data_IF_512437066053
#
_entry.id   IF_512437066053
#
_cell.length_a   1.000
_cell.length_b   1.000
_cell.length_c   1.000
_cell.angle_alpha   90.00
_cell.angle_beta   90.00
_cell.angle_gamma   90.00
#
_symmetry.space_group_name_H-M   'P 1'
#
loop_
_entity.id
_entity.type
_entity.pdbx_description
1 polymer ?
#
# COMPACT_ATOMS: atom_id res chain seq x y z
N UNK A 1 48.43 -39.22 -10.99
CA UNK A 1 46.34 -39.34 -11.36
C UNK A 1 46.09 -37.99 -10.49
N UNK A 2 45.32 -36.81 -11.28
CA UNK A 2 45.26 -35.62 -10.07
C UNK A 2 43.04 -35.65 -10.92
N UNK A 3 42.41 -35.61 -9.41
CA UNK A 3 40.95 -35.57 -9.91
C UNK A 3 40.52 -34.15 -9.45
N UNK A 4 40.00 -33.95 -10.96
CA UNK A 4 39.53 -32.86 -11.00
C UNK A 4 37.90 -32.04 -9.92
N UNK A 5 38.70 -31.21 -9.56
CA UNK A 5 37.30 -30.40 -9.00
C UNK A 5 36.68 -29.09 -9.68
N UNK A 6 35.60 -29.58 -9.74
CA UNK A 6 34.53 -28.29 -10.71
C UNK A 6 34.23 -27.75 -9.88
N UNK A 7 34.17 -26.48 -9.46
CA UNK A 7 33.39 -25.53 -8.60
C UNK A 7 32.35 -25.56 -9.28
N UNK A 8 31.23 -25.45 -8.39
CA UNK A 8 29.94 -25.14 -8.53
C UNK A 8 29.85 -23.66 -8.29
N UNK A 9 29.59 -22.70 -9.73
CA UNK A 9 28.81 -21.35 -9.58
C UNK A 9 27.66 -21.38 -8.47
N UNK A 10 27.55 -20.18 -7.94
CA UNK A 10 26.54 -19.77 -7.56
C UNK A 10 25.45 -19.49 -8.17
N UNK A 11 24.25 -19.71 -8.63
CA UNK A 11 23.64 -18.75 -9.46
C UNK A 11 22.42 -18.15 -8.45
N UNK A 12 22.84 -16.64 -8.83
CA UNK A 12 21.79 -15.62 -8.47
C UNK A 12 20.52 -15.55 -8.82
N UNK A 13 19.89 -16.31 -7.99
CA UNK A 13 18.31 -16.49 -8.09
C UNK A 13 17.64 -15.01 -7.96
N UNK A 14 17.49 -13.93 -8.78
CA UNK A 14 16.66 -12.65 -8.36
C UNK A 14 15.61 -13.64 -9.36
N UNK A 15 14.53 -13.67 -8.46
CA UNK A 15 13.06 -14.39 -8.86
C UNK A 15 12.46 -13.30 -9.26
N UNK A 16 12.73 -13.19 -10.53
CA UNK A 16 11.78 -12.45 -11.63
C UNK A 16 10.36 -12.89 -12.03
N UNK A 17 9.29 -12.31 -11.23
CA UNK A 17 7.60 -13.09 -11.58
C UNK A 17 8.01 -13.78 -12.85
N UNK A 18 7.39 -14.80 -12.84
CA UNK A 18 7.13 -15.77 -14.20
C UNK A 18 6.24 -15.12 -15.06
N UNK A 19 7.40 -14.61 -16.18
CA UNK A 19 6.88 -14.17 -17.11
C UNK A 19 5.52 -14.80 -17.90
N UNK A 20 5.05 -15.99 -17.51
CA UNK A 20 4.26 -16.82 -18.22
C UNK A 20 2.58 -16.47 -17.66
N UNK A 21 2.40 -15.13 -16.42
CA UNK A 21 1.28 -15.16 -15.96
C UNK A 21 0.37 -13.87 -17.07
N UNK A 22 1.84 -13.22 -17.75
CA UNK A 22 1.14 -12.17 -18.57
C UNK A 22 1.03 -12.98 -20.25
N UNK A 23 1.49 -14.37 -20.27
CA UNK A 23 1.12 -15.15 -21.25
C UNK A 23 -0.30 -15.98 -21.19
N UNK A 24 -1.10 -16.17 -20.19
CA UNK A 24 -2.01 -16.77 -19.48
C UNK A 24 -3.57 -15.67 -19.90
N UNK A 25 -2.92 -14.62 -19.60
CA UNK A 25 -3.56 -13.30 -19.84
C UNK A 25 -3.72 -12.87 -21.28
N UNK A 26 -2.78 -13.19 -21.95
CA UNK A 26 -2.90 -13.39 -23.70
C UNK A 26 -3.38 -14.31 -23.84
N UNK A 27 -3.16 -15.19 -23.46
CA UNK A 27 -3.88 -16.95 -24.05
C UNK A 27 -5.58 -16.28 -24.15
N UNK A 28 -6.13 -15.78 -23.31
CA UNK A 28 -7.35 -15.18 -23.01
C UNK A 28 -7.81 -14.24 -23.71
N UNK A 29 -7.02 -13.64 -24.50
CA UNK A 29 -7.21 -12.79 -25.75
C UNK A 29 -7.51 -13.08 -26.77
N UNK A 30 -6.75 -14.79 -27.45
CA UNK A 30 -7.06 -15.18 -27.99
C UNK A 30 -8.35 -16.31 -28.09
N UNK A 31 -9.07 -16.36 -27.15
CA UNK A 31 -10.47 -17.01 -27.10
C UNK A 31 -11.68 -16.16 -27.19
N UNK A 32 -12.16 -16.25 -28.76
CA UNK A 32 -12.67 -15.11 -29.03
C UNK A 32 -14.31 -16.09 -29.03
N UNK A 33 -14.58 -16.12 -27.75
CA UNK A 33 -16.10 -16.37 -27.23
C UNK A 33 -16.65 -14.62 -27.55
N UNK A 34 -16.74 -13.99 -28.60
CA UNK A 34 -18.02 -13.06 -29.03
C UNK A 34 -19.13 -13.51 -28.93
N UNK A 35 -19.86 -13.50 -27.78
CA UNK A 35 -21.19 -13.30 -27.67
C UNK A 35 -21.60 -12.04 -27.13
N UNK A 36 -22.30 -11.74 -27.56
CA UNK A 36 -22.77 -10.30 -27.43
C UNK A 36 -23.36 -10.51 -25.84
N UNK A 37 -23.18 -9.91 -24.75
CA UNK A 37 -23.43 -10.11 -23.50
C UNK A 37 -24.46 -8.94 -23.03
N UNK A 38 -24.94 -8.77 -22.86
CA UNK A 38 -26.50 -7.79 -23.08
C UNK A 38 -26.75 -7.23 -22.03
N UNK A 39 -26.01 -7.67 -20.40
CA UNK A 39 -25.98 -6.87 -19.24
C UNK A 39 -24.78 -7.62 -18.46
N UNK A 40 -24.59 -6.44 -17.37
CA UNK A 40 -23.44 -6.32 -16.34
C UNK A 40 -23.55 -7.32 -15.48
N UNK A 41 -24.41 -8.10 -15.51
CA UNK A 41 -24.74 -9.58 -14.93
C UNK A 41 -24.09 -10.46 -15.67
N UNK A 42 -24.40 -10.73 -16.69
CA UNK A 42 -24.30 -12.12 -17.52
C UNK A 42 -22.72 -11.90 -17.49
N UNK A 43 -22.02 -10.74 -18.19
CA UNK A 43 -20.80 -10.39 -17.70
C UNK A 43 -19.70 -11.13 -16.33
N UNK A 44 -20.30 -10.41 -15.34
CA UNK A 44 -19.57 -10.97 -14.09
C UNK A 44 -20.36 -12.26 -13.92
N UNK A 45 -20.97 -13.09 -14.15
CA UNK A 45 -21.37 -14.44 -14.21
C UNK A 45 -20.58 -15.01 -14.84
N UNK A 46 -20.22 -14.50 -15.87
CA UNK A 46 -19.30 -15.33 -16.74
C UNK A 46 -17.57 -15.49 -16.68
N UNK A 47 -17.26 -14.02 -15.98
CA UNK A 47 -16.04 -14.06 -15.28
C UNK A 47 -16.14 -14.66 -13.98
N UNK A 48 -17.06 -15.29 -13.39
CA UNK A 48 -17.03 -16.52 -11.86
C UNK A 48 -16.83 -17.97 -12.73
N UNK A 49 -17.69 -18.00 -13.89
CA UNK A 49 -17.87 -19.22 -14.69
C UNK A 49 -15.98 -19.86 -15.27
N UNK A 50 -15.48 -18.55 -15.43
CA UNK A 50 -13.99 -18.60 -15.96
C UNK A 50 -13.29 -18.64 -14.73
N UNK A 51 -13.21 -18.62 -14.10
CA UNK A 51 -12.33 -18.50 -12.51
C UNK A 51 -12.61 -20.42 -11.77
N UNK A 52 -14.02 -20.75 -12.01
CA UNK A 52 -14.46 -22.01 -11.65
C UNK A 52 -13.97 -23.06 -12.28
N UNK A 53 -14.20 -22.44 -13.74
CA UNK A 53 -13.44 -23.48 -14.60
C UNK A 53 -11.75 -23.97 -14.75
N UNK A 54 -10.89 -22.40 -14.71
CA UNK A 54 -9.57 -22.37 -14.73
C UNK A 54 -8.64 -23.51 -13.39
N UNK A 55 -9.84 -23.45 -12.38
CA UNK A 55 -9.95 -24.52 -10.93
C UNK A 55 -10.06 -25.59 -10.82
N UNK A 56 -11.11 -25.84 -11.90
CA UNK A 56 -11.68 -27.15 -11.94
C UNK A 56 -10.51 -28.23 -12.23
N UNK A 57 -10.76 -29.59 -12.25
CA UNK A 57 -10.41 -30.55 -12.64
C UNK A 57 -9.86 -30.10 -13.99
N UNK A 58 -8.79 -30.60 -14.60
CA UNK A 58 -8.64 -30.54 -15.78
C UNK A 58 -8.28 -28.78 -16.77
N UNK A 59 -8.67 -28.11 -15.60
CA UNK A 59 -8.09 -26.54 -15.54
C UNK A 59 -6.79 -26.09 -15.74
N UNK A 60 -6.67 -24.68 -15.15
CA UNK A 60 -4.76 -24.24 -15.75
C UNK A 60 -3.89 -24.80 -14.01
N UNK A 61 -3.26 -25.37 -14.36
CA UNK A 61 -2.32 -26.31 -13.33
C UNK A 61 -2.02 -25.30 -12.58
N UNK A 62 -1.19 -24.12 -12.61
CA UNK A 62 -1.08 -22.71 -12.00
C UNK A 62 -2.25 -22.61 -10.87
N UNK A 63 -3.50 -22.07 -11.81
CA UNK A 63 -4.38 -21.37 -10.50
C UNK A 63 -4.83 -22.70 -9.99
N UNK A 64 -4.81 -23.56 -10.79
CA UNK A 64 -5.41 -25.14 -9.37
C UNK A 64 -4.31 -25.06 -8.17
N UNK A 65 -2.87 -24.84 -8.45
CA UNK A 65 -2.23 -24.84 -7.02
C UNK A 65 -1.88 -23.23 -5.96
N UNK A 66 -2.92 -22.63 -6.71
CA UNK A 66 -2.81 -21.37 -5.83
C UNK A 66 -3.36 -21.54 -4.71
N UNK A 67 -3.35 -21.09 -3.57
CA UNK A 67 -3.72 -20.89 -2.04
C UNK A 67 -4.38 -19.45 -1.60
N UNK A 68 -4.29 -18.87 -0.40
CA UNK A 68 -4.66 -17.93 0.13
C UNK A 68 -3.61 -16.89 0.24
N UNK A 69 -2.95 -17.84 0.78
CA UNK A 69 -1.54 -16.96 1.37
C UNK A 69 -0.28 -16.92 -0.32
N UNK A 70 -0.60 -17.70 -1.35
CA UNK A 70 0.30 -17.48 -2.92
C UNK A 70 -0.12 -16.47 -3.53
N UNK A 71 -1.66 -15.72 -3.28
CA UNK A 71 -2.46 -15.15 -3.82
C UNK A 71 -2.15 -13.94 -3.16
N UNK A 72 -1.77 -13.53 -1.79
CA UNK A 72 -1.72 -12.49 -1.56
C UNK A 72 -0.65 -11.15 -1.97
N UNK A 73 0.49 -11.50 -2.65
CA UNK A 73 1.12 -10.44 -2.98
C UNK A 73 0.57 -10.50 -4.30
N UNK A 74 -0.02 -10.78 -5.04
CA UNK A 74 -0.72 -10.48 -6.18
C UNK A 74 -1.75 -9.18 -5.99
N UNK A 75 -2.69 -9.48 -4.65
CA UNK A 75 -3.73 -8.41 -4.25
C UNK A 75 -3.03 -7.11 -3.59
N UNK A 76 -1.74 -7.52 -3.28
CA UNK A 76 -1.15 -6.10 -3.10
C UNK A 76 -0.36 -5.57 -4.08
N UNK A 77 -0.17 -6.12 -5.61
CA UNK A 77 0.51 -5.58 -6.88
C UNK A 77 -0.95 -4.98 -7.29
N UNK A 78 -1.82 -5.48 -7.42
CA UNK A 78 -3.07 -4.94 -8.52
C UNK A 78 -3.49 -3.72 -7.43
N UNK A 79 -3.40 -3.72 -5.79
CA UNK A 79 -3.94 -2.55 -5.39
C UNK A 79 -3.17 -1.25 -5.61
N UNK A 80 -1.76 -1.96 -5.62
CA UNK A 80 -0.27 -0.76 -6.15
C UNK A 80 -0.68 0.05 -7.60
N UNK A 81 -0.71 -1.15 -8.48
CA UNK A 81 -1.29 -0.66 -9.83
C UNK A 81 -2.59 -0.07 -9.81
N UNK A 82 -3.74 -0.20 -9.23
CA UNK A 82 -4.54 0.57 -9.41
C UNK A 82 -4.83 1.86 -8.55
N UNK A 83 -3.27 2.18 -7.84
CA UNK A 83 -3.37 3.31 -7.22
C UNK A 83 -2.24 4.09 -8.55
N UNK A 84 -1.91 3.47 -9.07
CA UNK A 84 -0.38 4.42 -10.44
C UNK A 84 -1.22 4.57 -10.93
N UNK A 85 -2.01 4.08 -11.43
CA UNK A 85 -3.32 4.08 -12.91
C UNK A 85 -3.90 5.74 -11.94
N UNK A 86 -4.75 5.28 -10.93
CA UNK A 86 -5.63 6.71 -10.40
C UNK A 86 -4.21 8.30 -10.28
N UNK A 87 -3.42 7.64 -10.23
CA UNK A 87 -2.17 8.92 -9.94
C UNK A 87 -1.65 9.95 -11.29
N UNK A 88 -1.77 8.59 -12.07
CA UNK A 88 -1.25 9.01 -13.51
C UNK A 88 -2.44 9.21 -14.26
N UNK A 89 -3.66 9.33 -14.05
CA UNK A 89 -5.26 9.60 -14.80
C UNK A 89 -5.31 8.85 -15.87
N UNK A 90 -4.44 7.63 -15.84
CA UNK A 90 -4.89 6.70 -16.90
C UNK A 90 -6.16 6.20 -16.80
N UNK A 91 -7.43 6.51 -17.26
CA UNK A 91 -8.39 5.61 -17.03
C UNK A 91 -8.26 4.71 -17.96
N UNK A 92 -8.08 4.26 -19.03
CA UNK A 92 -7.43 3.07 -19.71
C UNK A 92 -7.50 1.68 -19.13
N UNK A 93 -6.18 2.15 -18.42
CA UNK A 93 -5.04 1.13 -17.67
C UNK A 93 -6.14 0.88 -16.06
N UNK A 94 -6.40 2.20 -15.63
CA UNK A 94 -7.18 1.88 -14.18
C UNK A 94 -8.29 0.69 -14.80
N UNK A 95 -8.44 0.75 -15.77
CA UNK A 95 -10.10 -0.10 -16.14
C UNK A 95 -9.50 -1.53 -16.23
N UNK A 96 -8.56 -1.73 -16.78
CA UNK A 96 -7.60 -3.10 -16.20
C UNK A 96 -7.08 -3.11 -14.97
N UNK A 97 -6.52 -2.50 -14.49
CA UNK A 97 -6.09 -2.89 -12.91
C UNK A 97 -7.07 -3.23 -11.88
N UNK A 98 -8.46 -2.70 -12.17
CA UNK A 98 -9.97 -2.68 -11.70
C UNK A 98 -10.00 -4.22 -11.90
N UNK A 99 -10.08 -4.40 -13.05
CA UNK A 99 -9.99 -6.06 -13.64
C UNK A 99 -9.87 -6.90 -12.67
N UNK A 100 -7.93 -6.60 -12.77
CA UNK A 100 -6.92 -7.46 -12.14
C UNK A 100 -7.43 -7.68 -10.65
N UNK A 101 -7.76 -6.59 -9.78
CA UNK A 101 -8.06 -6.96 -8.44
C UNK A 101 -9.34 -7.25 -8.09
N UNK A 102 -10.59 -7.22 -9.21
CA UNK A 102 -11.71 -8.32 -9.04
C UNK A 102 -11.36 -9.46 -9.43
N UNK A 103 -10.16 -9.94 -10.35
CA UNK A 103 -9.91 -11.28 -10.47
C UNK A 103 -9.28 -11.52 -8.81
N UNK A 104 -8.70 -11.56 -8.56
CA UNK A 104 -8.11 -11.37 -6.62
C UNK A 104 -9.38 -12.01 -5.88
N UNK A 105 -10.19 -11.10 -6.36
CA UNK A 105 -11.92 -11.53 -5.37
C UNK A 105 -12.30 -12.62 -6.30
N UNK A 106 -12.17 -12.79 -6.79
CA UNK A 106 -13.07 -14.28 -7.81
C UNK A 106 -12.41 -14.99 -7.07
N UNK A 107 -10.91 -14.99 -7.17
CA UNK A 107 -10.00 -16.49 -6.92
C UNK A 107 -10.31 -16.90 -5.45
N UNK A 108 -10.17 -15.34 -4.81
CA UNK A 108 -10.59 -16.24 -3.20
C UNK A 108 -12.06 -16.93 -2.83
N UNK A 109 -12.68 -15.88 -3.67
CA UNK A 109 -14.08 -16.46 -3.61
C UNK A 109 -14.71 -18.08 -3.81
N UNK A 110 -13.54 -18.20 -4.97
CA UNK A 110 -13.47 -20.06 -5.65
C UNK A 110 -12.76 -20.88 -4.79
N UNK A 111 -11.75 -20.44 -4.34
CA UNK A 111 -10.74 -21.24 -3.33
C UNK A 111 -11.68 -20.74 -1.75
N UNK A 112 -12.67 -20.72 -1.56
CA UNK A 112 -13.29 -20.44 -0.27
C UNK A 112 -14.40 -21.36 -0.71
N UNK A 113 -15.45 -21.36 -1.56
CA UNK A 113 -16.14 -22.48 -2.19
C UNK A 113 -15.78 -23.70 -2.27
N UNK A 114 -14.49 -23.66 -2.87
CA UNK A 114 -13.90 -25.25 -2.97
C UNK A 114 -13.57 -25.91 -1.42
N UNK A 115 -13.14 -25.02 -0.19
CA UNK A 115 -13.39 -25.26 1.47
C UNK A 115 -14.54 -25.38 1.33
N UNK A 116 -15.84 -25.10 1.26
CA UNK A 116 -17.24 -25.42 2.02
C UNK A 116 -17.36 -24.23 2.58
N UNK A 117 -16.49 -22.76 2.59
CA UNK A 117 -16.38 -21.74 3.75
C UNK A 117 -17.56 -20.83 3.03
N UNK A 118 -17.66 -20.41 1.90
CA UNK A 118 -18.06 -19.24 1.55
C UNK A 118 -18.00 -19.29 -0.10
N UNK A 119 -18.94 -18.60 -0.94
CA UNK A 119 -19.08 -18.06 -2.32
C UNK A 119 -18.65 -16.79 -3.06
N UNK A 120 -18.70 -16.53 -4.15
CA UNK A 120 -18.83 -14.85 -4.43
C UNK A 120 -20.30 -14.14 -4.22
N UNK A 121 -21.39 -15.18 -4.16
CA UNK A 121 -22.58 -14.60 -3.66
C UNK A 121 -22.95 -14.13 -2.19
N UNK A 122 -22.13 -15.43 -1.35
CA UNK A 122 -22.15 -14.31 -0.15
C UNK A 122 -21.57 -13.35 -0.02
N UNK A 123 -20.06 -12.83 -0.66
CA UNK A 123 -19.79 -11.26 -0.75
C UNK A 123 -20.23 -10.13 -1.27
N UNK A 124 -21.09 -10.73 -2.13
CA UNK A 124 -21.79 -9.87 -2.73
C UNK A 124 -23.31 -9.36 -2.07
N UNK A 125 -24.01 -10.26 -1.19
CA UNK A 125 -24.65 -10.26 -0.45
C UNK A 125 -24.34 -9.27 1.16
N UNK A 126 -22.91 -10.05 1.32
CA UNK A 126 -22.36 -9.24 2.67
C UNK A 126 -22.52 -7.62 2.46
N UNK A 127 -21.82 -7.80 0.78
CA UNK A 127 -21.28 -6.36 0.66
C UNK A 127 -22.70 -5.24 0.18
N UNK A 128 -23.82 -6.18 -0.51
CA UNK A 128 -25.24 -5.48 -0.56
C UNK A 128 -25.78 -4.68 0.87
N UNK A 129 -26.03 -5.88 1.72
CA UNK A 129 -26.46 -5.63 3.12
C UNK A 129 -25.54 -4.23 3.81
N UNK A 130 -24.25 -4.72 3.72
CA UNK A 130 -23.37 -3.65 4.61
C UNK A 130 -23.79 -2.22 3.87
N UNK A 131 -23.78 -1.96 2.53
CA UNK A 131 -23.80 -0.65 2.02
C UNK A 131 -25.35 -0.06 2.39
N UNK A 132 -26.48 -1.14 1.99
CA UNK A 132 -27.78 -0.36 2.39
C UNK A 132 -27.75 -0.04 4.17
N UNK A 133 -26.96 -1.14 4.68
CA UNK A 133 -27.50 -0.77 6.79
C UNK A 133 -26.40 0.43 6.82
N UNK A 134 -25.45 0.52 6.08
CA UNK A 134 -24.52 1.66 6.28
C UNK A 134 -25.01 3.20 5.94
N UNK A 135 -26.10 3.34 4.84
CA UNK A 135 -26.23 4.28 4.24
C UNK A 135 -28.15 4.65 4.57
N UNK A 136 -28.39 4.84 5.54
CA UNK A 136 -29.94 4.78 6.22
C UNK A 136 -30.15 6.29 5.35
N UNK A 137 -29.50 7.30 5.47
CA UNK A 137 -29.79 8.21 4.74
C UNK A 137 -30.19 8.54 3.29
N UNK A 138 -29.59 7.05 2.58
CA UNK A 138 -30.17 7.18 1.01
C UNK A 138 -31.25 6.01 0.77
N UNK A 139 -31.41 4.84 1.65
CA UNK A 139 -32.25 3.56 1.69
C UNK A 139 -33.33 3.34 2.79
N UNK A 140 -33.16 4.33 4.06
CA UNK A 140 -34.36 4.21 5.04
C UNK A 140 -34.62 6.05 4.76
N UNK A 141 -35.42 5.98 6.10
CA UNK A 141 -35.57 7.52 6.78
C UNK A 141 -34.73 8.54 7.46
N UNK A 142 -33.42 8.44 7.77
CA UNK A 142 -32.37 9.03 8.16
C UNK A 142 -32.02 10.48 7.46
N UNK A 143 -32.50 11.18 7.89
CA UNK A 143 -31.71 12.45 7.33
C UNK A 143 -29.97 12.75 7.19
N UNK A 144 -29.67 12.99 6.61
CA UNK A 144 -27.99 13.36 6.59
C UNK A 144 -27.36 14.34 5.31
N UNK A 145 -27.65 15.91 6.01
CA UNK A 145 -27.25 16.70 4.57
C UNK A 145 -25.75 17.25 4.28
N UNK A 146 -25.43 16.57 5.13
CA UNK A 146 -23.63 17.05 5.19
C UNK A 146 -22.39 15.37 5.22
N UNK A 147 -21.46 15.58 4.70
CA UNK A 147 -20.73 14.89 4.16
C UNK A 147 -20.28 14.24 6.11
N UNK A 148 -20.02 15.78 6.45
CA UNK A 148 -19.67 14.69 8.33
C UNK A 148 -20.96 14.16 9.41
N UNK A 149 -22.27 14.63 8.94
CA UNK A 149 -23.19 13.72 9.50
C UNK A 149 -23.14 12.61 8.79
N UNK A 150 -22.79 12.11 7.60
CA UNK A 150 -22.74 10.84 7.35
C UNK A 150 -21.44 9.90 8.12
N UNK A 151 -20.15 10.54 8.30
CA UNK A 151 -19.47 10.37 8.84
C UNK A 151 -19.79 9.64 9.80
N UNK A 152 -20.02 10.76 11.02
CA UNK A 152 -20.43 10.54 12.37
C UNK A 152 -21.58 9.57 12.33
N UNK A 153 -22.37 9.23 12.01
CA UNK A 153 -23.37 8.10 11.39
C UNK A 153 -22.95 6.66 11.13
N UNK A 154 -22.00 6.66 10.41
CA UNK A 154 -21.40 5.53 9.54
C UNK A 154 -20.39 5.57 10.99
N UNK A 155 -19.81 5.80 11.94
CA UNK A 155 -19.14 5.63 13.17
C UNK A 155 -19.78 4.92 14.28
N UNK A 156 -20.74 5.68 14.03
CA UNK A 156 -22.17 5.23 15.04
C UNK A 156 -22.45 3.67 15.01
N UNK A 157 -22.86 3.83 13.56
CA UNK A 157 -23.33 2.50 13.27
C UNK A 157 -22.67 0.93 12.74
N UNK A 158 -21.16 1.35 12.89
CA UNK A 158 -20.11 0.42 12.96
C UNK A 158 -19.61 0.33 14.53
N UNK A 159 -19.69 1.44 15.43
CA UNK A 159 -19.57 1.12 16.85
C UNK A 159 -20.82 -0.44 17.30
N UNK A 160 -22.16 -0.06 16.82
CA UNK A 160 -23.23 -1.02 17.22
C UNK A 160 -23.05 -2.16 16.43
N UNK A 161 -22.53 -2.10 15.19
CA UNK A 161 -21.94 -3.28 14.54
C UNK A 161 -21.22 -4.61 15.16
N UNK A 162 -20.30 -3.89 15.99
CA UNK A 162 -19.20 -4.29 16.61
C UNK A 162 -19.47 -4.91 18.44
N UNK A 163 -20.80 -4.19 18.67
CA UNK A 163 -21.27 -4.26 20.07
C UNK A 163 -22.63 -5.60 19.89
N UNK A 164 -22.84 -5.12 18.83
CA UNK A 164 -23.70 -6.96 18.30
C UNK A 164 -23.19 -7.91 17.84
N UNK A 165 -21.89 -7.83 17.94
CA UNK A 165 -20.92 -9.33 17.39
C UNK A 165 -20.29 -9.59 18.91
N UNK A 166 -20.21 -8.87 19.80
CA UNK A 166 -19.66 -9.12 20.89
C UNK A 166 -21.13 -9.77 22.00
N UNK A 167 -22.16 -9.18 20.74
CA UNK A 167 -23.19 -9.88 22.41
C UNK A 167 -23.73 -11.21 22.01
N UNK A 168 -23.69 -11.88 20.59
CA UNK A 168 -23.61 -12.61 19.65
C UNK A 168 -23.13 -14.36 20.43
N UNK A 169 -22.17 -14.08 21.31
CA UNK A 169 -20.97 -15.59 21.83
C UNK A 169 -20.37 -15.67 21.16
N UNK A 170 -19.78 -15.36 19.79
CA UNK A 170 -18.79 -15.50 18.75
C UNK A 170 -17.61 -15.03 19.31
N UNK A 171 -17.56 -14.01 20.13
CA UNK A 171 -16.08 -13.09 20.57
C UNK A 171 -15.30 -14.47 21.57
N UNK A 172 -14.73 -14.68 20.96
CA UNK A 172 -13.48 -15.80 21.79
C UNK A 172 -12.75 -14.56 22.88
N UNK A 173 -12.55 -15.48 23.54
CA UNK A 173 -12.10 -15.01 25.41
C UNK A 173 -10.82 -13.77 25.21
N UNK A 174 -10.18 -12.99 24.28
CA UNK A 174 -9.23 -12.18 23.73
C UNK A 174 -9.86 -10.88 24.57
N UNK A 175 -8.84 -10.58 25.56
CA UNK A 175 -8.87 -9.31 25.82
C UNK A 175 -8.46 -8.08 24.68
N UNK A 176 -7.80 -8.15 23.73
CA UNK A 176 -8.31 -7.35 22.64
C UNK A 176 -9.72 -7.11 21.53
N UNK A 177 -10.59 -8.09 22.18
CA UNK A 177 -11.58 -7.23 21.51
C UNK A 177 -12.41 -6.56 22.51
N UNK A 178 -11.98 -6.12 23.89
CA UNK A 178 -12.46 -4.72 24.52
C UNK A 178 -11.78 -3.35 24.13
N UNK A 179 -10.53 -3.76 23.81
CA UNK A 179 -9.48 -2.74 23.48
C UNK A 179 -10.25 -1.41 21.97
N UNK A 180 -10.64 -0.25 22.50
CA UNK A 180 -10.98 0.78 21.73
C UNK A 180 -10.27 0.96 19.96
N UNK A 181 -9.04 0.30 20.09
CA UNK A 181 -7.84 0.13 19.01
C UNK A 181 -8.45 -1.70 18.19
N UNK A 182 -9.63 -2.06 18.90
CA UNK A 182 -9.83 -3.60 17.83
C UNK A 182 -10.01 -3.20 16.68
N UNK A 183 -9.80 -4.22 16.06
CA UNK A 183 -10.05 -4.69 14.89
C UNK A 183 -9.20 -3.96 13.66
N UNK A 184 -8.24 -2.74 13.90
CA UNK A 184 -6.80 -2.08 13.22
C UNK A 184 -6.91 -3.58 12.71
N UNK A 185 -6.50 -3.31 11.73
CA UNK A 185 -5.14 -4.61 11.12
C UNK A 185 -3.80 -4.24 11.58
N UNK A 186 -2.68 -4.93 11.86
CA UNK A 186 -1.08 -4.87 11.54
C UNK A 186 -0.22 -4.88 10.59
N UNK A 187 -1.36 -5.30 9.80
CA UNK A 187 -0.47 -5.81 8.73
C UNK A 187 -1.17 -4.51 7.02
N UNK A 188 -1.74 -3.72 7.29
CA UNK A 188 -1.79 -2.68 6.68
C UNK A 188 -0.54 -1.75 6.74
N UNK A 189 -0.15 -0.66 5.74
CA UNK A 189 1.28 0.29 5.55
C UNK A 189 1.04 0.93 6.93
N UNK A 190 2.13 0.85 7.27
CA UNK A 190 1.96 1.23 9.00
C UNK A 190 1.63 2.93 9.30
N UNK A 191 1.91 4.15 8.07
CA UNK A 191 1.07 5.17 7.95
C UNK A 191 0.02 5.33 8.20
N UNK A 192 -0.66 4.58 7.33
CA UNK A 192 -2.37 3.88 7.17
C UNK A 192 -2.49 3.14 8.88
N UNK A 193 -2.09 2.35 9.36
CA UNK A 193 -2.24 2.19 10.84
C UNK A 193 -2.14 2.79 11.68
N UNK A 194 -1.18 4.00 11.42
CA UNK A 194 -0.84 4.74 12.79
C UNK A 194 -2.22 5.62 12.35
N UNK A 195 -2.08 6.56 11.66
CA UNK A 195 -3.60 6.99 11.05
C UNK A 195 -5.09 5.96 11.58
N UNK A 196 -5.12 5.45 11.62
CA UNK A 196 -6.45 4.43 11.74
C UNK A 196 -6.27 4.57 13.80
N UNK A 197 -5.30 4.53 14.48
CA UNK A 197 -4.77 4.12 15.82
C UNK A 197 -5.20 5.61 16.20
N UNK A 198 -4.52 6.89 16.05
CA UNK A 198 -4.47 8.00 16.25
C UNK A 198 -6.01 8.38 15.97
N UNK A 199 -6.61 8.49 15.00
CA UNK A 199 -8.32 8.42 14.42
C UNK A 199 -9.35 7.40 15.37
N UNK A 200 -8.81 6.47 16.32
CA UNK A 200 -9.75 5.73 17.05
C UNK A 200 -9.59 6.12 18.55
N UNK A 201 -8.29 6.73 18.85
CA UNK A 201 -8.09 7.03 20.08
C UNK A 201 -8.57 8.59 19.71
N UNK A 202 -8.50 9.32 18.92
CA UNK A 202 -9.45 10.20 19.23
C UNK A 202 -11.15 10.53 19.03
N UNK A 203 -11.26 9.78 19.44
CA UNK A 203 -13.10 9.35 19.18
C UNK A 203 -13.05 9.32 20.61
N UNK A 204 -12.51 8.40 21.44
CA UNK A 204 -12.65 8.63 22.83
C UNK A 204 -11.98 9.92 23.82
N UNK A 205 -11.47 10.96 23.13
CA UNK A 205 -11.10 12.23 23.85
C UNK A 205 -9.69 11.88 23.97
N UNK A 206 -8.72 11.31 23.38
CA UNK A 206 -7.66 10.99 23.52
C UNK A 206 -6.73 11.96 22.22
N UNK A 207 -6.52 12.54 22.34
CA UNK A 207 -5.94 13.91 20.95
C UNK A 207 -5.09 15.12 22.28
N UNK A 208 -4.86 15.31 20.77
CA UNK A 208 -4.31 16.92 21.14
C UNK A 208 -5.42 18.10 21.33
N UNK A 209 -5.09 18.74 21.73
CA UNK A 209 -5.95 19.76 21.58
C UNK A 209 -6.01 20.76 20.73
N UNK A 210 -4.89 21.08 19.98
CA UNK A 210 -4.90 21.64 18.63
C UNK A 210 -3.30 21.26 17.81
N UNK A 211 -2.99 22.24 16.75
CA UNK A 211 -2.29 21.65 16.32
C UNK A 211 -0.48 22.31 17.04
N UNK A 212 -0.53 23.17 17.55
CA UNK A 212 0.75 23.82 18.03
C UNK A 212 1.05 21.99 19.25
N UNK A 213 0.52 21.65 19.71
CA UNK A 213 0.72 20.90 20.41
C UNK A 213 1.20 19.65 19.56
N UNK A 214 0.92 19.18 18.43
CA UNK A 214 1.83 18.46 18.02
C UNK A 214 3.23 18.73 17.32
N UNK A 215 2.90 20.21 16.63
CA UNK A 215 4.45 20.71 16.63
C UNK A 215 5.52 20.39 17.98
N UNK A 216 4.74 20.99 18.80
CA UNK A 216 5.27 20.80 20.03
C UNK A 216 5.87 19.43 20.53
N UNK A 217 5.19 18.38 20.40
CA UNK A 217 5.64 16.87 20.28
C UNK A 217 6.70 16.89 19.01
N UNK A 218 6.55 17.04 18.12
CA UNK A 218 7.27 17.15 17.08
C UNK A 218 8.76 17.95 17.57
N UNK A 219 9.17 18.64 17.96
CA UNK A 219 10.31 19.07 18.40
C UNK A 219 10.48 18.55 19.93
N UNK A 220 10.44 18.09 20.62
CA UNK A 220 10.44 17.04 21.69
C UNK A 220 10.86 16.13 20.97
N UNK A 221 10.46 15.04 20.34
CA UNK A 221 10.90 13.80 19.34
C UNK A 221 12.35 14.03 18.54
N UNK A 222 12.41 14.91 18.24
CA UNK A 222 13.11 15.84 17.46
C UNK A 222 14.58 16.02 18.22
N UNK A 223 14.89 16.38 19.22
CA UNK A 223 15.47 16.68 20.49
C UNK A 223 15.74 15.20 21.18
N UNK A 224 14.97 14.00 21.38
CA UNK A 224 15.33 13.46 21.71
C UNK A 224 15.88 12.33 20.87
N UNK A 225 15.80 12.09 19.50
CA UNK A 225 16.40 11.55 18.49
C UNK A 225 17.86 12.56 18.66
N UNK A 226 18.00 14.02 18.99
CA UNK A 226 19.54 14.67 18.74
C UNK A 226 20.67 13.91 20.26
N UNK A 227 19.99 14.00 21.25
CA UNK A 227 20.21 13.15 22.64
C UNK A 227 21.19 11.80 21.92
N UNK A 228 20.47 10.88 21.55
CA UNK A 228 20.65 9.73 21.09
C UNK A 228 21.49 10.09 20.03
N UNK A 229 21.78 10.74 19.12
CA UNK A 229 22.54 11.09 18.12
C UNK A 229 24.36 11.73 18.55
N UNK A 230 24.17 12.20 19.75
CA UNK A 230 25.54 12.64 21.11
C UNK A 230 26.28 11.21 21.08
N UNK A 231 25.95 9.97 21.02
CA UNK A 231 26.07 8.31 21.43
C UNK A 231 26.58 8.13 19.80
N UNK A 232 25.84 8.48 18.59
CA UNK A 232 26.41 7.56 17.42
C UNK A 232 28.11 7.96 16.47
N UNK A 233 28.46 6.97 16.49
CA UNK A 233 30.08 7.24 16.17
C UNK A 233 30.12 8.41 15.04
N UNK A 234 31.35 8.64 15.06
CA UNK A 234 31.50 9.64 14.53
C UNK A 234 31.47 8.64 12.60
N UNK A 235 31.12 9.56 11.82
CA UNK A 235 30.93 8.92 10.69
C UNK A 235 32.60 8.98 9.86
N UNK A 236 33.09 7.14 9.51
CA UNK A 236 34.82 7.33 9.58
C UNK A 236 34.49 8.04 8.00
N UNK A 237 35.60 8.02 7.67
CA UNK A 237 35.84 8.92 6.21
C UNK A 237 34.79 8.32 5.53
N UNK A 238 34.43 8.85 4.32
CA UNK A 238 33.37 8.41 3.48
C UNK A 238 34.41 7.64 2.44
N UNK A 239 34.22 6.51 2.02
CA UNK A 239 34.97 6.02 0.85
C UNK A 239 34.95 7.02 0.02
N UNK A 240 36.09 7.42 -0.86
CA UNK A 240 35.67 8.12 -2.22
C UNK A 240 35.95 6.99 -2.84
N UNK A 241 34.35 6.56 -3.27
CA UNK A 241 34.50 5.72 -3.93
C UNK A 241 32.94 5.42 -4.25
N UNK A 242 32.69 5.89 -5.76
CA UNK A 242 30.96 5.74 -6.16
C UNK A 242 30.27 4.42 -5.87
N UNK A 243 29.19 4.36 -5.20
CA UNK A 243 28.77 3.04 -5.50
C UNK A 243 28.29 2.24 -4.25
N UNK A 244 28.71 2.83 -2.90
CA UNK A 244 28.37 2.33 -1.44
C UNK A 244 27.24 2.94 -1.01
N UNK A 245 26.14 3.24 -1.35
CA UNK A 245 24.47 3.53 -0.69
C UNK A 245 25.20 2.56 0.08
N UNK A 246 25.12 1.99 1.36
CA UNK A 246 24.51 0.80 2.04
C UNK A 246 25.97 0.14 2.52
N UNK A 247 27.14 -0.30 1.65
CA UNK A 247 28.67 -1.21 2.55
C UNK A 247 28.89 -0.45 3.72
N UNK A 248 28.83 1.10 3.94
CA UNK A 248 29.65 1.45 5.34
C UNK A 248 28.56 1.77 6.39
N UNK A 249 27.84 0.35 6.74
CA UNK A 249 26.49 0.54 7.76
C UNK A 249 28.21 0.68 8.82
N UNK A 250 27.51 1.85 9.56
CA UNK A 250 28.29 2.09 11.02
C UNK A 250 28.11 1.38 12.06
N UNK A 251 28.57 0.51 12.03
CA UNK A 251 28.52 -0.73 13.35
C UNK A 251 28.22 0.17 15.04
N UNK A 252 27.05 0.17 15.05
CA UNK A 252 25.82 0.96 15.82
C UNK A 252 25.62 0.08 17.18
N UNK A 253 26.36 -0.14 18.45
CA UNK A 253 25.82 -0.71 19.93
C UNK A 253 24.14 -0.95 19.32
N UNK A 254 23.72 -2.13 19.51
CA UNK A 254 22.24 -2.64 19.89
C UNK A 254 21.65 -2.09 20.61
N UNK A 255 21.86 -1.25 21.71
CA UNK A 255 21.13 -0.61 22.70
C UNK A 255 21.05 1.09 22.18
N UNK A 256 21.59 1.52 21.11
CA UNK A 256 21.90 2.98 20.83
C UNK A 256 20.41 2.15 19.49
N UNK A 257 20.94 1.67 18.58
CA UNK A 257 20.09 1.25 17.34
C UNK A 257 18.51 1.28 17.40
N UNK A 258 18.14 0.91 18.95
CA UNK A 258 16.91 0.34 19.63
C UNK A 258 15.90 1.64 19.72
N UNK A 259 17.08 2.90 20.59
CA UNK A 259 16.59 3.74 20.81
C UNK A 259 16.79 4.68 19.69
N UNK A 260 16.84 4.67 18.49
CA UNK A 260 17.09 5.33 17.32
C UNK A 260 16.10 5.08 16.34
N UNK A 261 15.62 4.08 16.72
CA UNK A 261 14.27 3.29 16.11
C UNK A 261 13.52 3.74 16.67
N UNK A 262 12.95 3.74 17.98
CA UNK A 262 12.05 4.07 18.69
C UNK A 262 11.88 5.76 18.48
N UNK A 263 12.72 6.63 18.14
CA UNK A 263 12.77 8.38 18.66
C UNK A 263 12.51 8.31 16.65
N UNK A 264 13.05 7.35 15.96
CA UNK A 264 12.26 7.80 14.21
C UNK A 264 10.74 7.37 14.19
N UNK A 265 10.56 6.36 15.25
CA UNK A 265 9.08 5.84 14.94
C UNK A 265 7.99 6.57 15.13
N UNK A 266 8.70 7.50 16.39
CA UNK A 266 7.94 8.58 17.01
C UNK A 266 7.51 9.73 16.25
N UNK A 267 8.87 10.17 15.74
CA UNK A 267 8.48 11.59 15.02
C UNK A 267 7.59 10.65 13.82
N UNK A 268 7.81 9.68 13.15
CA UNK A 268 6.66 9.62 11.74
C UNK A 268 5.14 9.38 12.59
N UNK A 269 5.14 8.76 13.54
CA UNK A 269 3.52 9.01 14.09
C UNK A 269 2.80 10.21 14.52
N UNK A 270 3.98 11.11 15.20
CA UNK A 270 4.01 12.46 15.38
C UNK A 270 3.01 13.47 13.65
N UNK A 271 4.23 12.69 12.63
CA UNK A 271 4.00 13.42 11.37
C UNK A 271 2.39 12.93 10.79
N UNK A 272 2.55 11.39 10.88
CA UNK A 272 0.85 10.83 10.60
C UNK A 272 0.07 12.14 11.49
N UNK A 273 0.06 12.07 12.90
CA UNK A 273 -1.06 12.78 13.68
C UNK A 273 -1.05 14.13 13.07
N UNK A 274 -0.18 14.88 12.43
CA UNK A 274 -0.22 16.33 12.14
C UNK A 274 -0.88 16.54 10.21
N UNK A 275 -0.48 15.17 9.77
CA UNK A 275 -1.47 14.95 8.68
C UNK A 275 -2.93 14.19 8.78
N UNK A 276 -3.16 13.70 9.91
CA UNK A 276 -4.50 13.70 9.72
C UNK A 276 -5.40 15.09 10.54
N UNK A 277 -4.50 15.89 11.20
CA UNK A 277 -5.41 16.58 11.89
C UNK A 277 -5.55 17.77 10.71
N UNK A 278 -4.60 17.78 9.84
CA UNK A 278 -4.89 18.75 8.57
C UNK A 278 -5.77 17.91 7.60
N UNK A 279 -6.57 16.88 7.94
CA UNK A 279 -7.23 15.88 7.16
C UNK A 279 -6.50 15.68 6.11
N UNK A 280 -5.31 15.68 5.93
CA UNK A 280 -4.58 14.86 5.10
C UNK A 280 -4.05 13.33 5.22
N UNK A 281 -4.23 12.60 3.93
CA UNK A 281 -3.63 11.03 3.96
C UNK A 281 -2.05 11.17 3.59
N UNK A 282 -1.59 10.21 5.27
CA UNK A 282 -0.16 10.51 5.38
C UNK A 282 0.65 9.51 3.74
N UNK A 283 -0.32 8.81 4.11
CA UNK A 283 0.36 7.61 2.66
C UNK A 283 0.49 8.04 1.27
N UNK A 284 -0.93 8.35 0.78
CA UNK A 284 -0.97 9.33 -0.60
C UNK A 284 0.40 11.07 -0.52
N UNK A 285 0.30 11.34 0.57
CA UNK A 285 1.45 12.42 0.26
C UNK A 285 2.54 12.24 0.58
N UNK A 286 3.26 10.88 1.07
CA UNK A 286 4.44 10.64 1.12
C UNK A 286 4.85 10.07 -0.21
N UNK A 287 3.94 9.42 -0.89
CA UNK A 287 3.30 8.53 -2.20
C UNK A 287 3.75 10.06 -3.23
N UNK A 288 3.11 10.70 -3.10
CA UNK A 288 3.08 12.39 -3.47
C UNK A 288 4.73 12.91 -3.63
N UNK A 289 5.29 12.59 -3.25
CA UNK A 289 6.62 13.69 -2.55
C UNK A 289 7.59 12.15 -3.20
N UNK A 290 7.27 10.67 -3.70
CA UNK A 290 7.89 10.01 -3.85
C UNK A 290 7.84 10.19 -5.26
N UNK A 291 7.07 10.52 -5.73
CA UNK A 291 7.10 10.49 -7.63
C UNK A 291 7.27 11.83 -7.70
N UNK A 292 7.54 12.86 -7.07
CA UNK A 292 8.19 14.04 -7.19
C UNK A 292 9.72 14.31 -6.96
N UNK A 293 10.16 13.76 -6.20
CA UNK A 293 11.88 12.92 -6.56
C UNK A 293 11.87 12.22 -7.03
N UNK A 294 11.29 10.76 -7.39
CA UNK A 294 11.63 10.05 -8.88
C UNK A 294 11.54 10.99 -10.42
N UNK A 295 10.10 11.99 -10.64
CA UNK A 295 10.37 12.51 -11.61
C UNK A 295 12.04 13.81 -11.84
N UNK A 296 11.77 14.08 -10.90
CA UNK A 296 13.49 15.53 -10.93
C UNK A 296 14.61 14.38 -11.04
N UNK A 297 14.64 13.71 -10.15
CA UNK A 297 15.64 12.89 -10.65
C UNK A 297 16.07 11.98 -12.08
N UNK A 298 14.51 11.23 -12.46
CA UNK A 298 14.82 11.09 -13.97
C UNK A 298 15.16 12.36 -14.83
N UNK A 299 14.56 13.38 -14.86
CA UNK A 299 15.43 14.41 -15.41
C UNK A 299 16.28 14.85 -15.83
N UNK A 300 17.62 15.03 -14.07
CA UNK A 300 18.74 14.97 -13.93
C UNK A 300 18.94 13.95 -14.70
N UNK A 301 19.37 12.49 -14.62
CA UNK A 301 19.66 11.72 -15.34
C UNK A 301 19.71 12.13 -17.01
N UNK A 302 18.12 12.34 -17.61
CA UNK A 302 18.23 12.13 -18.70
C UNK A 302 18.82 13.60 -19.72
N UNK A 303 19.51 14.95 -18.50
CA UNK A 303 20.19 15.61 -18.80
C UNK A 303 21.84 15.63 -18.96
N UNK A 304 21.91 14.69 -18.27
CA UNK A 304 23.86 13.88 -17.45
C UNK A 304 23.65 13.01 -19.61
N UNK A 305 22.68 12.32 -19.19
CA UNK A 305 22.62 11.49 -20.98
C UNK A 305 22.50 12.08 -22.07
N UNK A 306 22.34 12.69 -22.52
CA UNK A 306 22.50 14.29 -23.08
C UNK A 306 23.83 14.65 -23.26
N UNK A 307 24.83 14.35 -22.14
CA UNK A 307 25.92 14.93 -22.47
C UNK A 307 27.15 14.24 -22.89
N UNK A 308 26.67 13.22 -22.76
CA UNK A 308 26.96 11.15 -22.76
C UNK A 308 27.66 11.33 -21.52
N UNK A 309 26.97 11.21 -20.28
CA UNK A 309 27.49 11.26 -18.78
C UNK A 309 26.74 10.40 -18.20
N UNK A 310 26.72 9.38 -17.42
CA UNK A 310 25.65 8.80 -16.57
C UNK A 310 25.88 9.99 -14.95
N UNK A 311 24.69 9.50 -13.93
CA UNK A 311 24.40 10.19 -12.64
C UNK A 311 25.36 9.98 -11.79
N UNK A 312 25.90 8.94 -12.00
CA UNK A 312 27.18 8.10 -11.13
C UNK A 312 28.55 9.32 -11.30
N UNK A 313 28.94 9.16 -12.97
CA UNK A 313 29.96 10.71 -13.52
C UNK A 313 29.91 11.99 -12.66
N UNK A 314 29.17 12.12 -12.40
CA UNK A 314 28.28 13.57 -11.55
C UNK A 314 28.78 13.92 -10.64
N UNK A 315 29.91 15.03 -10.04
CA UNK A 315 30.22 15.45 -9.10
C UNK A 315 28.54 16.09 -8.12
N UNK A 316 29.21 16.29 -6.84
CA UNK A 316 27.96 16.28 -6.04
C UNK A 316 27.62 17.65 -6.38
N UNK A 317 27.81 18.55 -6.67
CA UNK A 317 27.54 20.06 -6.89
C UNK A 317 26.73 20.65 -7.88
N UNK A 318 27.10 19.40 -8.81
CA UNK A 318 26.56 19.27 -10.29
C UNK A 318 25.39 18.90 -10.28
N UNK A 319 25.25 17.56 -9.62
CA UNK A 319 23.49 17.06 -8.92
C UNK A 319 23.10 18.16 -8.48
N UNK A 320 23.56 18.80 -7.45
CA UNK A 320 22.66 19.76 -6.74
C UNK A 320 22.21 20.83 -7.46
N UNK A 321 23.40 21.20 -8.40
CA UNK A 321 23.00 22.18 -9.83
C UNK A 321 21.59 21.94 -10.54
N UNK A 322 21.74 20.69 -10.80
CA UNK A 322 20.69 20.16 -11.56
C UNK A 322 19.19 19.73 -11.04
N UNK A 323 19.38 19.69 -9.59
CA UNK A 323 18.34 19.29 -8.93
C UNK A 323 17.39 20.50 -8.36
N UNK A 324 18.28 21.47 -8.07
CA UNK A 324 17.24 22.94 -8.51
C UNK A 324 16.66 23.12 -9.57
N UNK A 325 17.77 22.89 -10.61
CA UNK A 325 16.86 23.61 -11.92
C UNK A 325 15.49 22.80 -12.43
N UNK A 326 15.95 21.48 -11.99
CA UNK A 326 14.35 20.44 -12.24
C UNK A 326 13.38 20.95 -11.18
N UNK A 327 13.68 21.69 -9.86
CA UNK A 327 12.87 21.93 -8.96
C UNK A 327 12.47 23.75 -9.30
N UNK A 328 13.03 24.13 -10.56
CA UNK A 328 12.69 25.58 -11.20
C UNK A 328 11.61 25.12 -12.39
N UNK A 329 12.09 24.58 -12.88
CA UNK A 329 11.50 23.87 -13.78
C UNK A 329 9.82 23.63 -13.70
N UNK A 330 9.58 22.90 -12.54
CA UNK A 330 8.02 22.75 -12.06
C UNK A 330 7.33 23.84 -11.36
N UNK A 331 8.27 24.97 -11.24
CA UNK A 331 7.56 26.03 -10.89
C UNK A 331 6.95 27.00 -11.85
N UNK A 332 7.52 26.95 -13.38
CA UNK A 332 7.03 27.79 -14.51
C UNK A 332 5.92 27.10 -14.64
N UNK A 333 4.87 28.26 -15.16
CA UNK A 333 3.12 27.80 -15.17
C UNK A 333 3.59 27.88 -16.90
N UNK A 334 3.53 26.41 -16.80
CA UNK A 334 3.47 26.23 -18.62
C UNK A 334 3.57 24.19 -18.23
N UNK A 335 3.20 23.58 -17.73
CA UNK A 335 3.09 21.84 -17.56
C UNK A 335 1.72 21.57 -16.34
N UNK A 336 0.47 22.10 -17.24
CA UNK A 336 -0.59 21.94 -17.07
C UNK A 336 -1.37 20.12 -17.49
N UNK A 337 -0.46 19.51 -16.51
CA UNK A 337 -0.36 18.13 -16.70
C UNK A 337 -0.22 17.80 -15.17
N UNK A 338 -1.50 17.92 -14.30
CA UNK A 338 -1.44 17.01 -13.12
C UNK A 338 -2.88 16.07 -13.26
#
# INVERSE_FOLDING_TARGET
MPADHRAVGAGDETAAAPLWFARCLVALRSFKLVVPMSTTGERFERAVAIMERLRAPGGCPWDREQTFDTITPYTLEETYEVLEAIENRDWPELAGELGDLLLQVLFYAEMAKEQGSFSIDDVLERLSTKLVDRHPHVFGEVKADTSDQVKRNWEALKQQERKKKEGSGEAVLNTETRSVLAGISSKMPAMLEAQKLSSRAAQIGFDWPDVEGLFAKLREETEELREHLKEFPAPGPRPQGRGVAGSGRTVIPEALEAKLEEEVGDLFFVLVNIARYLSVDPESALRKSNRKFRRRFQWMESRLHASGRSAEDAAMEELESLWQQAKAQEREPGDKRA
#
